data_IF_662357808925
#
_entry.id   IF_662357808925
#
_cell.length_a   1.000
_cell.length_b   1.000
_cell.length_c   1.000
_cell.angle_alpha   90.00
_cell.angle_beta   90.00
_cell.angle_gamma   90.00
#
_symmetry.space_group_name_H-M   'P 1'
#
loop_
_entity.id
_entity.type
_entity.pdbx_description
1 polymer ?
#
# COMPACT_ATOMS: atom_id res chain seq x y z
N UNK A 1 -54.35 -30.45 -0.67
CA UNK A 1 -54.37 -31.60 -2.07
C UNK A 1 -52.67 -31.48 -2.54
N UNK A 2 -52.62 -32.76 -2.36
CA UNK A 2 -51.22 -33.09 -2.65
C UNK A 2 -50.12 -32.88 -3.06
N UNK A 3 -48.65 -32.32 -2.64
CA UNK A 3 -47.43 -33.63 -2.18
C UNK A 3 -47.80 -34.37 -3.44
N UNK A 4 -46.69 -34.80 -3.85
CA UNK A 4 -45.98 -36.03 -4.52
C UNK A 4 -44.67 -35.61 -4.02
N UNK A 5 -43.67 -36.55 -3.00
CA UNK A 5 -43.53 -37.89 -3.37
C UNK A 5 -42.53 -38.29 -4.55
N UNK A 6 -41.49 -38.32 -4.15
CA UNK A 6 -40.72 -39.34 -4.70
C UNK A 6 -39.41 -40.03 -3.44
N UNK A 7 -39.51 -41.07 -3.67
CA UNK A 7 -39.31 -42.33 -2.58
C UNK A 7 -37.74 -42.39 -3.02
N UNK A 8 -36.65 -42.51 -2.18
CA UNK A 8 -35.74 -42.97 -1.66
C UNK A 8 -35.37 -43.86 -1.33
N UNK A 9 -35.40 -45.45 -1.38
CA UNK A 9 -35.69 -45.87 -0.15
C UNK A 9 -34.04 -47.02 -0.83
N UNK A 10 -33.49 -47.04 0.87
CA UNK A 10 -32.46 -47.82 1.46
C UNK A 10 -32.48 -48.64 1.94
N UNK A 11 -32.24 -50.12 1.80
CA UNK A 11 -32.42 -51.08 2.61
C UNK A 11 -31.06 -51.40 3.27
N UNK A 12 -31.21 -51.72 4.63
CA UNK A 12 -30.15 -51.33 5.71
C UNK A 12 -29.36 -53.01 5.65
N UNK A 13 -28.53 -53.04 6.58
CA UNK A 13 -27.66 -54.70 7.19
C UNK A 13 -25.98 -54.81 6.93
N UNK A 14 -25.40 -54.30 6.71
CA UNK A 14 -24.29 -54.96 8.19
C UNK A 14 -23.92 -56.33 7.62
N UNK A 15 -22.58 -56.21 7.37
CA UNK A 15 -21.77 -57.43 7.57
C UNK A 15 -20.33 -56.61 7.84
N UNK A 16 -19.79 -57.07 9.39
CA UNK A 16 -18.35 -56.70 9.72
C UNK A 16 -17.52 -57.67 8.92
N UNK A 17 -16.22 -56.95 7.79
CA UNK A 17 -15.28 -57.10 7.51
C UNK A 17 -14.16 -57.36 8.72
N UNK A 18 -13.88 -58.37 9.14
CA UNK A 18 -12.60 -58.78 10.15
C UNK A 18 -11.68 -58.77 9.09
N UNK A 19 -10.50 -57.81 9.32
CA UNK A 19 -9.22 -57.64 8.25
C UNK A 19 -7.89 -57.57 9.23
N UNK A 20 -7.43 -59.11 9.64
CA UNK A 20 -6.78 -59.25 10.63
C UNK A 20 -5.12 -58.18 10.23
N UNK A 21 -4.64 -57.49 11.43
CA UNK A 21 -3.38 -56.84 11.51
C UNK A 21 -2.45 -57.57 11.43
N UNK A 22 -1.95 -58.37 10.09
CA UNK A 22 -0.47 -58.68 10.50
C UNK A 22 0.40 -57.64 10.81
N UNK A 23 1.20 -57.86 11.93
CA UNK A 23 2.26 -56.90 12.32
C UNK A 23 3.35 -57.53 11.32
N UNK A 24 3.28 -56.42 10.46
CA UNK A 24 5.14 -56.89 9.58
C UNK A 24 6.27 -55.71 10.13
N UNK A 25 7.02 -56.34 10.81
CA UNK A 25 8.06 -55.59 11.41
C UNK A 25 9.16 -55.52 10.20
N UNK A 26 8.78 -54.23 9.52
CA UNK A 26 9.95 -54.45 8.61
C UNK A 26 10.43 -52.72 9.03
N UNK A 27 11.74 -52.64 9.28
CA UNK A 27 12.40 -51.55 9.63
C UNK A 27 12.53 -51.00 8.32
N UNK A 28 11.37 -49.90 8.14
CA UNK A 28 11.94 -49.08 7.20
C UNK A 28 12.91 -47.78 7.37
N UNK A 29 13.93 -48.17 6.88
CA UNK A 29 15.25 -47.18 6.95
C UNK A 29 14.56 -46.24 5.82
N UNK A 30 13.84 -45.26 6.07
CA UNK A 30 13.69 -43.95 5.48
C UNK A 30 14.80 -43.55 5.22
N UNK A 31 15.78 -43.67 4.14
CA UNK A 31 16.40 -42.64 3.47
C UNK A 31 16.11 -41.41 3.02
N UNK A 32 16.14 -40.37 4.14
CA UNK A 32 15.62 -39.33 3.76
C UNK A 32 16.67 -38.89 2.61
N UNK A 33 16.15 -38.53 1.52
CA UNK A 33 16.48 -37.70 0.71
C UNK A 33 16.66 -36.16 0.89
N UNK A 34 17.42 -35.76 1.38
CA UNK A 34 17.88 -34.45 1.94
C UNK A 34 17.17 -33.75 0.57
N UNK A 35 15.98 -32.85 0.49
CA UNK A 35 15.86 -31.90 -0.56
C UNK A 35 16.70 -30.84 -0.35
N UNK A 36 17.63 -30.85 -1.06
CA UNK A 36 18.82 -29.35 -0.58
C UNK A 36 17.71 -28.08 -0.77
N UNK A 37 17.62 -27.01 0.52
CA UNK A 37 16.64 -26.36 0.24
C UNK A 37 18.01 -25.01 -0.10
N UNK A 38 17.49 -25.52 -1.19
CA UNK A 38 18.20 -24.02 -2.22
C UNK A 38 18.20 -22.72 -1.63
N UNK A 39 19.50 -22.41 -0.86
CA UNK A 39 19.13 -21.33 0.45
C UNK A 39 18.35 -20.13 -1.00
N UNK A 40 17.87 -19.16 -0.42
CA UNK A 40 16.94 -17.62 -1.04
C UNK A 40 18.51 -17.36 -1.58
N UNK A 41 18.49 -16.47 -2.69
CA UNK A 41 19.34 -15.42 -2.99
C UNK A 41 19.02 -14.53 -1.77
N UNK A 42 20.76 -14.01 -1.92
CA UNK A 42 21.12 -13.03 -1.34
C UNK A 42 20.52 -11.33 -1.01
N UNK A 43 19.18 -11.53 -1.37
CA UNK A 43 18.78 -10.21 -0.90
C UNK A 43 19.18 -9.55 0.36
N UNK A 44 20.06 -8.22 -0.75
CA UNK A 44 20.63 -7.54 0.44
C UNK A 44 19.42 -6.47 2.16
N UNK A 45 19.96 -6.84 2.93
CA UNK A 45 19.10 -6.82 4.24
C UNK A 45 18.59 -5.41 4.40
N UNK A 46 18.45 -4.46 3.54
CA UNK A 46 18.39 -2.80 2.89
C UNK A 46 17.16 -2.84 2.56
N UNK A 47 16.06 -3.89 1.76
CA UNK A 47 14.58 -3.25 1.02
C UNK A 47 13.91 -2.11 1.70
N UNK A 48 13.78 -2.59 3.48
CA UNK A 48 13.70 -1.46 4.36
C UNK A 48 14.94 -1.00 5.02
N UNK A 49 15.89 0.27 4.46
CA UNK A 49 16.62 0.35 4.99
C UNK A 49 16.94 0.36 6.57
N UNK A 50 17.69 -0.07 6.92
CA UNK A 50 18.15 -1.00 8.21
C UNK A 50 16.78 -0.77 9.32
N UNK A 51 16.38 -1.70 9.54
CA UNK A 51 15.57 -1.98 10.96
C UNK A 51 16.25 -1.18 11.78
N UNK A 52 15.63 -0.32 12.72
CA UNK A 52 15.91 0.74 13.38
C UNK A 52 16.60 0.09 14.93
N UNK A 53 18.15 0.70 14.77
CA UNK A 53 18.81 0.16 15.48
C UNK A 53 18.35 -0.26 16.77
N UNK A 54 18.79 -1.59 17.10
CA UNK A 54 17.86 -2.79 18.30
C UNK A 54 17.33 -1.23 19.83
N UNK A 55 16.47 -1.24 19.76
CA UNK A 55 15.64 -0.28 20.51
C UNK A 55 16.88 -0.12 22.12
N UNK A 56 17.15 0.91 22.15
CA UNK A 56 17.99 1.36 22.89
C UNK A 56 17.28 1.92 24.16
N UNK A 57 17.87 1.66 25.90
CA UNK A 57 17.05 1.95 26.43
C UNK A 57 17.07 3.38 26.59
N UNK A 58 17.96 4.03 25.88
CA UNK A 58 17.89 5.42 25.45
C UNK A 58 16.69 6.25 25.15
N UNK A 59 15.96 6.70 25.38
CA UNK A 59 15.10 7.85 24.77
C UNK A 59 15.55 8.19 23.04
N UNK A 60 14.70 8.18 22.25
CA UNK A 60 15.20 8.47 20.53
C UNK A 60 15.84 9.97 21.42
N UNK A 61 17.11 10.62 20.52
CA UNK A 61 17.09 11.90 20.36
C UNK A 61 15.86 12.65 20.39
N UNK A 62 15.76 14.02 20.11
CA UNK A 62 14.77 14.53 20.02
C UNK A 62 14.85 14.88 18.21
N UNK A 63 13.57 14.54 18.08
CA UNK A 63 13.81 14.71 16.85
C UNK A 63 13.74 16.41 16.17
N UNK A 64 13.76 17.42 16.76
CA UNK A 64 14.43 18.34 16.60
C UNK A 64 15.55 18.90 17.22
N UNK A 65 16.87 19.14 16.36
CA UNK A 65 17.97 20.07 17.18
C UNK A 65 17.17 21.56 18.34
N UNK A 66 17.58 20.98 19.68
CA UNK A 66 17.30 22.23 20.38
C UNK A 66 18.09 23.68 20.36
N UNK A 67 19.53 23.28 19.92
CA UNK A 67 20.57 24.34 19.56
C UNK A 67 19.85 24.89 18.47
N UNK A 68 18.98 24.31 17.92
CA UNK A 68 18.65 25.54 16.46
C UNK A 68 18.15 27.00 17.21
N UNK A 69 18.59 28.06 16.41
CA UNK A 69 17.74 29.01 17.16
C UNK A 69 16.11 28.98 16.52
N UNK A 70 15.50 28.40 15.54
CA UNK A 70 14.05 28.26 15.38
C UNK A 70 13.90 27.28 15.81
N UNK A 71 14.02 26.72 16.68
CA UNK A 71 13.44 25.81 17.62
C UNK A 71 12.05 25.53 18.06
N UNK A 72 12.16 27.23 18.69
CA UNK A 72 11.06 27.52 19.45
C UNK A 72 9.54 28.21 18.66
N UNK A 73 9.67 27.93 17.17
CA UNK A 73 8.94 28.09 16.28
C UNK A 73 8.34 26.76 15.41
N UNK A 74 9.25 25.53 15.81
CA UNK A 74 8.76 24.47 15.28
C UNK A 74 7.48 24.08 15.85
N UNK A 75 6.54 23.49 14.80
CA UNK A 75 5.18 23.56 15.26
C UNK A 75 5.61 21.19 15.24
N UNK A 76 4.52 21.47 16.56
CA UNK A 76 5.01 19.71 16.65
C UNK A 76 3.51 19.46 15.37
N UNK A 77 3.47 18.21 15.00
CA UNK A 77 2.96 17.75 14.00
C UNK A 77 0.99 17.47 14.13
N UNK A 78 0.81 17.75 15.55
CA UNK A 78 -0.45 17.89 16.22
C UNK A 78 -0.91 19.17 15.61
N UNK A 79 -0.06 20.41 16.39
CA UNK A 79 -0.75 21.34 16.19
C UNK A 79 -0.66 21.91 14.60
N UNK A 80 0.23 21.56 13.86
CA UNK A 80 -0.02 22.01 12.49
C UNK A 80 -0.78 21.18 12.11
N UNK A 81 -1.21 20.09 12.35
CA UNK A 81 -2.39 19.68 11.64
C UNK A 81 -3.97 19.83 12.46
N UNK A 82 -4.19 20.52 13.18
CA UNK A 82 -5.10 20.80 13.97
C UNK A 82 -5.90 21.45 13.33
N UNK A 83 -5.57 22.80 12.60
CA UNK A 83 -6.17 23.68 11.54
C UNK A 83 -6.60 22.99 9.91
N UNK A 84 -6.57 21.62 9.94
CA UNK A 84 -6.66 21.03 8.66
C UNK A 84 -7.43 20.01 8.59
N UNK A 85 -8.86 20.08 7.55
CA UNK A 85 -9.06 19.15 7.21
C UNK A 85 -9.16 18.21 7.46
N UNK A 86 -9.94 16.80 8.17
CA UNK A 86 -9.51 15.73 8.61
C UNK A 86 -10.40 14.74 7.32
N UNK A 87 -9.92 13.87 6.74
CA UNK A 87 -10.57 12.33 6.38
C UNK A 87 -11.02 11.87 6.77
N UNK A 88 -11.51 10.54 6.13
CA UNK A 88 -12.80 9.73 6.60
C UNK A 88 -11.71 8.66 7.93
N UNK A 89 -10.88 8.94 8.19
CA UNK A 89 -9.76 8.13 9.28
C UNK A 89 -8.84 9.12 9.99
N UNK A 90 -9.45 10.16 10.07
CA UNK A 90 -9.06 11.43 11.08
C UNK A 90 -7.76 11.77 10.52
N UNK A 91 -7.34 11.42 9.32
CA UNK A 91 -5.82 12.27 9.45
C UNK A 91 -6.56 13.17 8.38
N UNK A 92 -4.91 14.17 7.90
CA UNK A 92 -5.16 15.65 7.66
C UNK A 92 -5.24 15.03 5.64
N UNK A 93 -6.72 15.66 5.47
CA UNK A 93 -6.76 15.71 3.98
C UNK A 93 -6.03 16.80 3.24
N UNK A 94 -5.28 16.89 2.48
CA UNK A 94 -4.31 17.95 2.07
C UNK A 94 -5.09 18.00 0.90
N UNK A 95 -5.76 17.29 -0.04
CA UNK A 95 -5.86 17.92 -1.16
C UNK A 95 -7.59 18.90 -1.06
N UNK A 96 -8.25 18.39 0.10
CA UNK A 96 -9.11 19.23 0.62
C UNK A 96 -8.68 20.22 1.25
N UNK A 97 -7.98 20.70 2.33
CA UNK A 97 -7.00 21.95 2.59
C UNK A 97 -6.60 22.72 1.34
N UNK A 98 -6.00 22.36 0.78
CA UNK A 98 -5.65 23.22 -0.87
C UNK A 98 -6.78 24.18 -1.70
N UNK A 99 -7.85 22.73 -1.57
CA UNK A 99 -8.80 23.28 -2.78
C UNK A 99 -9.72 24.50 -1.63
N UNK A 100 -9.88 24.23 -0.24
CA UNK A 100 -10.50 25.68 0.89
C UNK A 100 -9.47 26.47 1.10
N UNK A 101 -8.05 26.49 0.12
CA UNK A 101 -7.48 27.65 0.09
C UNK A 101 -6.51 27.71 1.57
N UNK A 102 -6.79 26.75 2.26
CA UNK A 102 -5.96 26.52 4.07
C UNK A 102 -4.83 26.28 3.73
N UNK A 103 -4.07 25.51 2.44
CA UNK A 103 -2.86 26.03 2.35
C UNK A 103 -2.65 26.58 0.95
N UNK A 104 -2.09 27.46 0.56
CA UNK A 104 -1.15 28.27 -0.44
C UNK A 104 -0.28 27.81 -0.74
N UNK A 105 0.68 26.96 -1.72
CA UNK A 105 1.67 27.05 -1.76
C UNK A 105 2.63 27.81 -2.82
N UNK A 106 3.62 28.18 -2.08
CA UNK A 106 4.63 28.73 -3.39
C UNK A 106 4.85 28.09 -4.12
N UNK A 107 4.81 28.90 -5.55
CA UNK A 107 5.30 28.42 -6.86
C UNK A 107 6.87 28.17 -6.70
N UNK A 108 7.50 29.64 -5.98
CA UNK A 108 9.49 29.45 -5.93
C UNK A 108 9.70 29.84 -4.75
N UNK A 109 10.56 29.04 -4.42
CA UNK A 109 11.63 30.18 -3.53
C UNK A 109 11.48 31.06 -3.05
N UNK A 110 11.52 31.71 -4.01
CA UNK A 110 11.90 33.51 -4.20
C UNK A 110 10.65 34.34 -3.61
N UNK A 111 9.54 33.22 -4.19
CA UNK A 111 8.17 33.88 -3.88
C UNK A 111 8.15 35.07 -5.90
N UNK A 112 8.32 34.56 -6.51
CA UNK A 112 8.11 34.80 -7.79
C UNK A 112 6.85 34.61 -8.22
N UNK A 113 5.81 35.65 -8.72
CA UNK A 113 4.60 35.33 -8.95
C UNK A 113 4.42 34.62 -10.59
N UNK A 114 5.34 33.43 -10.39
CA UNK A 114 4.93 32.40 -11.59
C UNK A 114 3.96 31.70 -11.14
N UNK A 115 2.86 30.80 -11.88
CA UNK A 115 1.91 30.13 -11.11
C UNK A 115 2.14 28.73 -11.64
N UNK A 116 2.00 28.00 -10.55
CA UNK A 116 2.13 26.21 -10.97
C UNK A 116 1.09 26.20 -12.11
N UNK A 117 2.07 25.11 -13.11
CA UNK A 117 1.65 24.33 -13.92
C UNK A 117 0.26 23.70 -13.87
N UNK A 118 -1.01 23.53 -13.50
CA UNK A 118 -2.29 22.70 -13.56
C UNK A 118 -2.36 22.06 -14.50
N UNK A 119 -2.42 20.53 -14.34
CA UNK A 119 -2.90 19.63 -15.34
C UNK A 119 -3.84 18.73 -14.70
N UNK A 120 -4.76 19.01 -15.33
CA UNK A 120 -6.33 18.45 -15.43
C UNK A 120 -6.44 16.40 -16.63
N UNK A 121 -5.74 15.64 -15.91
CA UNK A 121 -5.57 14.92 -16.36
C UNK A 121 -5.31 13.60 -15.34
N UNK A 122 -6.66 12.53 -15.79
CA UNK A 122 -6.61 11.22 -15.08
C UNK A 122 -5.84 10.27 -15.64
N UNK A 123 -4.95 9.83 -15.32
CA UNK A 123 -4.08 8.29 -15.38
C UNK A 123 -4.96 7.22 -15.16
N UNK A 124 -5.13 5.96 -15.95
CA UNK A 124 -6.21 5.20 -15.27
C UNK A 124 -5.20 3.75 -15.78
N UNK A 125 -4.59 3.42 -14.55
CA UNK A 125 -3.74 1.80 -14.44
C UNK A 125 -4.33 0.65 -14.20
N UNK A 126 -4.65 0.10 -15.32
CA UNK A 126 -5.44 -0.93 -15.72
C UNK A 126 -5.25 -2.72 -14.86
N UNK A 127 -3.51 -3.13 -14.94
CA UNK A 127 -2.84 -3.32 -14.39
C UNK A 127 -2.99 -3.92 -12.89
N UNK A 128 -4.44 -4.13 -12.25
CA UNK A 128 -4.59 -4.32 -11.19
C UNK A 128 -5.15 -6.12 -10.25
N UNK A 129 -4.68 -6.85 -11.22
CA UNK A 129 -5.16 -7.69 -11.21
C UNK A 129 -6.86 -7.94 -10.49
N UNK A 130 -7.04 -8.52 -9.57
CA UNK A 130 -8.38 -8.15 -9.08
C UNK A 130 -8.83 -6.92 -8.18
N UNK A 131 -8.11 -6.16 -7.96
CA UNK A 131 -8.15 -4.90 -7.31
C UNK A 131 -8.82 -4.04 -8.05
N UNK A 132 -10.28 -3.21 -8.13
CA UNK A 132 -10.41 -1.99 -9.11
C UNK A 132 -9.18 -1.04 -9.46
N UNK A 133 -9.50 -0.71 -10.40
CA UNK A 133 -8.45 0.24 -11.28
C UNK A 133 -7.90 0.91 -10.29
N UNK A 134 -6.97 1.42 -10.62
CA UNK A 134 -6.11 2.75 -10.18
C UNK A 134 -6.35 3.81 -10.90
N UNK A 135 -6.61 5.11 -10.59
CA UNK A 135 -6.52 6.10 -11.09
C UNK A 135 -5.74 6.99 -10.26
N UNK A 136 -4.96 7.84 -10.87
CA UNK A 136 -3.88 8.92 -10.84
C UNK A 136 -4.47 10.53 -11.69
N UNK A 137 -4.84 10.94 -10.54
CA UNK A 137 -5.16 12.76 -10.98
C UNK A 137 -4.11 13.78 -10.78
N UNK A 138 -3.48 14.01 -11.92
CA UNK A 138 -2.32 15.17 -12.01
C UNK A 138 -2.88 16.65 -11.10
N UNK A 139 -4.56 16.61 -11.19
CA UNK A 139 -4.73 17.62 -10.64
C UNK A 139 -4.77 18.19 -8.90
N UNK A 140 -4.58 17.03 -8.25
CA UNK A 140 -4.43 16.60 -6.91
C UNK A 140 -2.74 16.52 -6.34
N UNK A 141 -2.21 16.85 -7.77
CA UNK A 141 0.09 16.74 -7.14
C UNK A 141 0.49 18.20 -7.95
N UNK A 142 -0.33 18.65 -9.29
CA UNK A 142 0.70 19.87 -9.85
C UNK A 142 -0.08 21.28 -9.30
N UNK A 143 -1.04 21.26 -8.01
CA UNK A 143 -0.79 22.63 -7.50
C UNK A 143 -0.19 23.08 -6.20
N UNK A 144 1.32 21.88 -6.36
CA UNK A 144 2.08 22.03 -5.29
C UNK A 144 3.23 21.71 -6.01
N UNK A 145 3.44 20.73 -6.93
CA UNK A 145 4.84 19.86 -7.37
C UNK A 145 4.84 20.57 -8.93
N UNK A 146 5.99 20.87 -9.48
CA UNK A 146 6.58 20.55 -10.60
C UNK A 146 6.48 19.40 -11.27
N UNK A 147 6.60 19.78 -12.73
CA UNK A 147 6.47 18.39 -13.40
C UNK A 147 7.46 17.52 -13.23
N UNK A 148 8.85 18.26 -13.35
CA UNK A 148 10.48 17.97 -12.97
C UNK A 148 10.82 17.16 -11.55
N UNK A 149 9.38 17.24 -11.05
CA UNK A 149 9.48 16.46 -9.53
C UNK A 149 8.88 14.74 -9.73
N UNK A 150 8.22 14.69 -11.26
CA UNK A 150 7.96 13.60 -11.13
C UNK A 150 8.53 12.86 -12.53
N UNK A 151 8.58 13.65 -13.82
CA UNK A 151 9.06 13.66 -15.06
C UNK A 151 10.72 14.01 -14.98
N UNK A 152 11.19 13.64 -16.34
CA UNK A 152 11.37 12.00 -16.47
C UNK A 152 11.87 11.14 -16.04
N UNK A 153 12.20 11.48 -14.56
CA UNK A 153 13.30 10.81 -13.52
C UNK A 153 12.32 9.23 -12.75
N UNK A 154 10.98 9.79 -12.01
CA UNK A 154 10.53 8.80 -11.52
C UNK A 154 9.05 8.31 -12.39
N UNK A 155 9.02 8.90 -13.32
CA UNK A 155 7.83 8.46 -14.11
C UNK A 155 8.34 8.86 -15.87
N UNK A 156 8.07 7.91 -16.70
CA UNK A 156 8.02 8.30 -17.97
C UNK A 156 6.79 8.77 -18.34
N UNK A 157 6.58 10.00 -19.26
CA UNK A 157 5.59 10.80 -19.51
C UNK A 157 4.57 9.88 -20.57
N UNK A 158 4.40 9.31 -20.30
CA UNK A 158 3.84 8.12 -21.12
C UNK A 158 3.06 6.94 -20.31
N UNK A 159 1.78 7.05 -20.37
CA UNK A 159 0.60 5.82 -19.48
C UNK A 159 1.31 4.56 -19.96
N UNK A 160 1.17 3.36 -19.49
CA UNK A 160 1.53 2.21 -19.04
C UNK A 160 2.99 1.98 -19.37
N UNK A 161 3.98 3.24 -19.32
CA UNK A 161 5.15 2.93 -19.43
C UNK A 161 5.99 2.60 -18.40
N UNK A 162 5.42 2.94 -17.05
CA UNK A 162 6.35 2.34 -16.11
C UNK A 162 5.56 1.14 -15.45
N UNK A 163 6.34 0.45 -15.01
CA UNK A 163 5.87 -0.75 -14.55
C UNK A 163 5.78 -0.69 -12.80
N UNK A 164 4.73 -0.15 -12.18
CA UNK A 164 4.50 0.10 -10.97
C UNK A 164 3.28 -1.01 -10.24
N UNK A 165 4.26 -1.62 -8.80
CA UNK A 165 3.90 -2.62 -8.26
C UNK A 165 3.10 -2.36 -6.88
N UNK A 166 2.63 -3.08 -6.24
CA UNK A 166 2.92 -2.70 -4.61
C UNK A 166 4.07 -2.76 -3.60
N UNK A 167 4.51 -4.06 -4.32
CA UNK A 167 5.95 -4.46 -3.90
C UNK A 167 6.93 -3.24 -4.12
N UNK A 168 7.28 -2.60 -5.18
CA UNK A 168 7.97 -1.38 -5.56
C UNK A 168 7.94 -0.18 -4.30
N UNK A 169 6.18 -0.05 -4.54
CA UNK A 169 5.93 1.46 -3.85
C UNK A 169 5.91 0.83 -2.59
N UNK A 170 5.81 0.09 -1.56
CA UNK A 170 6.37 -0.56 -0.33
C UNK A 170 7.75 -0.33 -0.26
N UNK A 171 8.48 -0.91 -1.04
CA UNK A 171 9.92 -0.29 -1.34
C UNK A 171 10.57 1.03 -1.44
N UNK A 172 9.22 2.14 -1.11
CA UNK A 172 9.53 3.46 -1.42
C UNK A 172 9.72 4.06 -2.87
N UNK A 173 9.30 3.18 -4.25
CA UNK A 173 9.82 3.46 -5.56
C UNK A 173 8.31 3.62 -6.06
N UNK A 174 8.47 4.67 -6.85
CA UNK A 174 7.22 4.93 -7.73
C UNK A 174 6.40 5.84 -6.67
N UNK A 175 5.17 5.17 -6.73
CA UNK A 175 3.83 6.07 -5.47
C UNK A 175 4.73 6.25 -4.55
N UNK A 176 5.75 4.84 -4.01
CA UNK A 176 6.18 5.19 -2.52
C UNK A 176 7.11 6.11 -2.47
N UNK A 177 7.81 6.83 -2.94
CA UNK A 177 8.68 7.71 -3.22
C UNK A 177 8.07 8.96 -1.82
N UNK A 178 6.46 9.43 -2.27
CA UNK A 178 5.53 9.78 -1.37
C UNK A 178 4.77 9.32 -0.42
N UNK A 179 4.04 8.51 -0.69
CA UNK A 179 2.95 7.84 -0.37
C UNK A 179 3.57 7.13 1.25
N UNK A 180 2.86 7.04 2.32
CA UNK A 180 4.14 6.52 3.60
C UNK A 180 4.85 7.26 4.22
N UNK A 181 5.81 8.61 3.31
CA UNK A 181 6.56 9.31 4.09
C UNK A 181 6.27 10.58 4.06
N UNK A 182 5.87 11.23 3.12
CA UNK A 182 5.07 13.21 3.39
C UNK A 182 3.53 12.98 3.03
N UNK A 183 3.24 11.71 2.36
CA UNK A 183 1.62 11.96 1.80
C UNK A 183 1.02 10.33 2.48
N UNK A 184 -0.11 10.79 2.47
CA UNK A 184 -1.15 9.83 3.28
C UNK A 184 -0.10 7.97 2.99
N UNK A 185 -0.42 7.28 3.85
CA UNK A 185 -0.16 5.57 3.84
C UNK A 185 -0.62 5.07 2.53
N UNK A 186 0.37 4.57 1.62
CA UNK A 186 -0.04 3.29 0.84
C UNK A 186 -0.65 2.04 1.04
N UNK A 187 -0.33 1.82 2.21
CA UNK A 187 -1.11 0.68 3.28
C UNK A 187 -1.98 1.24 4.14
N UNK A 188 -3.26 0.34 3.69
CA UNK A 188 -4.52 0.41 4.34
C UNK A 188 -5.37 1.17 3.96
N UNK A 189 -5.03 1.82 2.91
CA UNK A 189 -5.98 2.74 1.95
C UNK A 189 -6.35 3.12 0.96
N UNK A 190 -6.87 1.68 0.46
CA UNK A 190 -6.48 1.05 -0.58
C UNK A 190 -7.59 1.71 -1.97
N UNK A 191 -8.41 1.98 -1.12
CA UNK A 191 -9.59 2.45 -1.81
C UNK A 191 -9.66 4.45 -2.66
N UNK A 192 -7.69 5.13 -1.95
CA UNK A 192 -7.87 5.85 -2.45
C UNK A 192 -6.68 6.12 -3.83
N UNK A 193 -6.39 5.21 -3.91
CA UNK A 193 -5.85 4.58 -5.39
C UNK A 193 -6.75 4.10 -6.29
N UNK A 194 -7.08 2.57 -5.49
CA UNK A 194 -8.27 1.76 -6.31
C UNK A 194 -9.72 2.28 -6.41
N UNK A 195 -9.73 3.32 -7.10
CA UNK A 195 -11.13 3.78 -7.06
C UNK A 195 -11.91 4.14 -8.30
N UNK A 196 -11.39 3.19 -8.90
CA UNK A 196 -12.43 3.09 -10.21
C UNK A 196 -12.65 1.35 -10.24
N UNK A 197 -14.21 0.93 -10.46
CA UNK A 197 -14.62 -0.29 -10.38
C UNK A 197 -14.23 -1.15 -11.77
N UNK A 198 -13.74 -2.55 -11.41
CA UNK A 198 -13.49 -3.12 -12.36
C UNK A 198 -14.62 -3.78 -13.35
N UNK A 199 -15.16 -3.79 -15.13
CA UNK A 199 -16.34 -3.82 -15.76
C UNK A 199 -16.71 -5.48 -15.06
N UNK A 200 -17.55 -5.52 -14.08
CA UNK A 200 -19.06 -6.18 -13.38
C UNK A 200 -18.66 -6.19 -11.68
N UNK A 201 -17.69 -5.40 -11.31
CA UNK A 201 -17.40 -5.42 -9.97
C UNK A 201 -18.12 -3.61 -9.19
N UNK A 202 -18.79 -4.37 -8.21
CA UNK A 202 -19.27 -3.14 -7.23
C UNK A 202 -18.14 -2.49 -6.41
N UNK A 203 -18.70 -1.20 -6.50
CA UNK A 203 -18.18 -0.90 -4.99
C UNK A 203 -17.83 -1.08 -4.13
N UNK A 204 -16.67 -1.24 -3.48
CA UNK A 204 -16.93 -1.37 -2.00
C UNK A 204 -15.87 -0.98 -0.70
N UNK A 205 -16.27 0.15 -0.89
CA UNK A 205 -15.81 1.57 -0.32
C UNK A 205 -16.67 3.01 0.23
#
# INVERSE_FOLDING_TARGET
MVRALQDFFWPGAARPFALAVALVSGALCIVGAAVAQVAPPDWPQDLFGSLPEAPTDAPPPPVLDPANPDHAKLQRPQESFAVLPADGRGKPDWVRALREGLIQPRASVRGEQEAMTLLDLDILMKNTAQMPYVKFPHAAHTPWLACTNCHDGLFVPKAGANPTTMPKILAGESCGVCHSKVAFSAMFTCERCHSVPQPGQQRWW
#
